data_IF_513013872725
#
_entry.id   IF_513013872725
#
_cell.length_a   1.000
_cell.length_b   1.000
_cell.length_c   1.000
_cell.angle_alpha   90.00
_cell.angle_beta   90.00
_cell.angle_gamma   90.00
#
_symmetry.space_group_name_H-M   'P 1'
#
loop_
_entity.id
_entity.type
_entity.pdbx_description
1 polymer ?
#
# COMPACT_ATOMS: atom_id res chain seq x y z
N UNK A 1 30.29 37.17 -23.50
CA UNK A 1 29.63 36.20 -24.07
C UNK A 1 28.88 35.38 -22.86
N UNK A 2 27.33 35.47 -22.74
CA UNK A 2 26.80 34.90 -22.04
C UNK A 2 26.78 33.30 -22.59
N UNK A 3 26.50 32.64 -21.35
CA UNK A 3 26.23 31.41 -21.42
C UNK A 3 24.92 30.89 -20.16
N UNK A 4 23.63 31.07 -21.03
CA UNK A 4 22.50 30.76 -20.78
C UNK A 4 22.79 28.84 -20.72
N UNK A 5 22.63 28.10 -19.31
CA UNK A 5 22.10 27.36 -19.15
C UNK A 5 21.53 27.32 -17.81
N UNK A 6 20.22 27.51 -18.17
CA UNK A 6 18.90 26.94 -17.15
C UNK A 6 19.11 25.98 -16.44
N UNK A 7 19.24 25.42 -15.05
CA UNK A 7 19.64 24.32 -14.15
C UNK A 7 18.19 24.40 -13.81
N UNK A 8 17.40 23.27 -14.94
CA UNK A 8 15.84 22.97 -14.56
C UNK A 8 15.73 22.35 -13.04
N UNK A 9 14.92 22.98 -12.15
CA UNK A 9 14.78 22.13 -11.01
C UNK A 9 14.68 20.67 -10.79
N UNK A 10 15.29 19.68 -10.09
CA UNK A 10 15.33 18.57 -9.75
C UNK A 10 14.95 18.95 -7.90
N UNK A 11 13.81 19.44 -8.07
CA UNK A 11 12.96 18.89 -7.06
C UNK A 11 12.71 17.60 -7.45
N UNK A 12 13.44 16.70 -6.67
CA UNK A 12 13.00 15.46 -6.69
C UNK A 12 13.52 14.75 -5.78
N UNK A 13 12.81 14.09 -5.12
CA UNK A 13 12.48 13.07 -4.36
C UNK A 13 13.39 12.46 -2.87
N UNK A 14 13.65 14.04 -2.16
CA UNK A 14 13.63 13.60 -0.50
C UNK A 14 13.01 12.27 -0.24
N UNK A 15 13.78 11.20 0.18
CA UNK A 15 13.79 10.21 1.05
C UNK A 15 12.54 8.76 0.22
N UNK A 16 13.10 7.99 -0.58
CA UNK A 16 13.05 6.92 -0.43
C UNK A 16 14.11 6.24 0.27
N UNK A 17 13.65 6.02 1.48
CA UNK A 17 13.79 4.70 2.08
C UNK A 17 13.38 3.55 1.74
N UNK A 18 14.17 2.56 1.62
CA UNK A 18 13.27 1.44 1.52
C UNK A 18 12.02 0.52 2.01
N UNK A 19 10.48 1.74 1.33
CA UNK A 19 9.39 1.76 1.75
C UNK A 19 8.87 -0.03 1.84
N UNK A 20 9.25 -0.74 2.79
CA UNK A 20 9.18 -2.52 2.64
C UNK A 20 7.70 -1.88 3.61
N UNK A 21 6.81 -2.46 2.45
CA UNK A 21 5.23 -2.91 2.78
C UNK A 21 5.30 -3.62 3.90
N UNK A 22 5.01 -3.77 4.97
CA UNK A 22 4.63 -4.85 6.41
C UNK A 22 2.93 -4.37 6.46
N UNK A 23 2.90 -5.75 7.25
CA UNK A 23 1.44 -6.43 7.62
C UNK A 23 0.94 -5.01 9.02
N UNK A 24 1.46 -4.40 9.42
CA UNK A 24 0.75 -3.29 10.34
C UNK A 24 0.85 -2.32 9.42
N UNK A 25 1.36 -2.09 8.26
CA UNK A 25 0.95 -0.96 7.98
C UNK A 25 -0.44 -1.32 6.41
N UNK A 26 0.03 -2.48 6.21
CA UNK A 26 -1.93 -2.99 5.46
C UNK A 26 -3.24 -2.84 6.57
N UNK A 27 -3.14 -3.30 7.77
CA UNK A 27 -4.17 -3.22 9.12
C UNK A 27 -4.01 -1.92 9.21
N UNK A 28 -3.37 -0.89 9.25
CA UNK A 28 -3.46 0.57 9.57
C UNK A 28 -4.62 0.75 8.18
N UNK A 29 -4.67 0.69 7.24
CA UNK A 29 -5.39 0.82 5.99
C UNK A 29 -6.57 0.10 5.81
N UNK A 30 -6.56 -0.80 6.52
CA UNK A 30 -8.06 -1.60 6.16
C UNK A 30 -8.55 -1.11 7.73
N UNK A 31 -8.67 -0.35 8.67
CA UNK A 31 -8.93 0.42 9.72
C UNK A 31 -10.57 0.73 8.88
N UNK A 32 -11.50 0.16 9.92
CA UNK A 32 -12.97 0.49 9.78
C UNK A 32 -14.34 -0.30 9.01
N UNK A 33 -13.02 -1.33 7.54
CA UNK A 33 -13.48 -1.86 7.16
C UNK A 33 -14.80 -3.30 7.86
N UNK A 34 -15.60 -3.48 7.56
CA UNK A 34 -16.45 -4.94 8.18
C UNK A 34 -16.08 -6.16 7.70
N UNK A 35 -16.01 -6.54 8.25
CA UNK A 35 -16.07 -8.69 8.11
C UNK A 35 -16.88 -9.63 8.15
N UNK A 36 -17.24 -10.57 7.79
CA UNK A 36 -16.03 -10.60 6.55
C UNK A 36 -15.95 -10.44 5.18
N UNK A 37 -14.73 -9.65 4.71
CA UNK A 37 -14.26 -9.35 3.39
C UNK A 37 -13.87 -9.79 2.61
N UNK A 38 -13.57 -9.65 1.32
CA UNK A 38 -13.12 -10.29 0.30
C UNK A 38 -11.98 -9.30 -0.34
N UNK A 39 -11.08 -9.82 -1.07
CA UNK A 39 -9.73 -9.31 -1.34
C UNK A 39 -10.24 -7.42 -1.91
N UNK A 40 -11.30 -7.86 -3.14
CA UNK A 40 -11.70 -6.03 -3.51
C UNK A 40 -12.11 -5.41 -2.72
N UNK A 41 -12.78 -6.10 -1.42
CA UNK A 41 -13.13 -5.14 -0.09
C UNK A 41 -11.95 -4.49 0.29
N UNK A 42 -11.58 -5.16 0.74
CA UNK A 42 -10.01 -4.60 1.36
C UNK A 42 -9.17 -3.55 0.49
N UNK A 43 -8.86 -4.15 -0.86
CA UNK A 43 -8.47 -3.04 -1.35
C UNK A 43 -9.18 -1.57 -1.96
N UNK A 44 -10.63 -1.87 -1.97
CA UNK A 44 -11.56 -0.85 -2.14
C UNK A 44 -11.11 0.23 -0.72
N UNK A 45 -11.21 -0.12 0.60
CA UNK A 45 -10.87 -0.02 2.09
C UNK A 45 -10.04 1.23 1.78
N UNK A 46 -8.30 0.06 1.42
CA UNK A 46 -7.31 0.94 1.59
C UNK A 46 -7.58 1.77 0.19
N UNK A 47 -8.00 1.70 -0.62
CA UNK A 47 -7.90 3.18 -1.27
C UNK A 47 -9.00 4.35 -0.54
N UNK A 48 -9.89 3.97 0.21
CA UNK A 48 -10.25 4.86 0.85
C UNK A 48 -9.38 5.71 2.06
N UNK A 49 -8.77 5.04 2.40
CA UNK A 49 -7.86 5.30 3.73
C UNK A 49 -6.55 5.72 2.79
N UNK A 50 -6.32 6.27 1.59
CA UNK A 50 -5.26 6.98 1.17
C UNK A 50 -4.04 5.79 1.39
N UNK A 51 -4.47 4.33 0.75
CA UNK A 51 -3.33 3.35 0.90
C UNK A 51 -1.97 4.23 -0.34
N UNK A 52 -0.89 3.68 -0.29
CA UNK A 52 0.05 4.23 -1.32
C UNK A 52 -0.40 2.52 -2.26
N UNK A 53 0.42 3.15 -3.18
CA UNK A 53 0.32 2.06 -4.58
C UNK A 53 0.90 0.61 -4.53
N UNK A 54 2.12 0.47 -3.33
CA UNK A 54 2.38 -0.39 -3.06
C UNK A 54 2.05 -1.43 -2.40
N UNK A 55 1.04 -0.61 -1.20
CA UNK A 55 -0.07 -1.59 -0.01
C UNK A 55 -1.45 -2.03 -1.20
N UNK A 56 -1.45 -1.53 -2.42
CA UNK A 56 -2.39 -1.99 -2.91
C UNK A 56 -2.44 -3.05 -4.01
N UNK A 57 -0.56 -2.75 -4.42
CA UNK A 57 -0.35 -3.95 -5.38
C UNK A 57 -0.65 -5.54 -4.59
N UNK A 58 0.29 -5.25 -3.67
CA UNK A 58 0.51 -6.40 -2.66
C UNK A 58 -1.34 -6.80 -1.94
N UNK A 59 -1.83 -6.25 -1.89
CA UNK A 59 -3.35 -6.64 -1.76
C UNK A 59 -3.75 -7.25 -2.58
N UNK A 60 -3.38 -6.86 -4.06
CA UNK A 60 -4.18 -7.38 -5.00
C UNK A 60 -3.56 -8.84 -5.53
N UNK A 61 -2.10 -9.31 -4.66
CA UNK A 61 -1.22 -10.53 -5.09
C UNK A 61 -2.02 -11.82 -4.14
N UNK A 62 -3.05 -10.93 -3.01
CA UNK A 62 -3.59 -11.75 -1.87
C UNK A 62 -4.66 -13.04 -3.19
N UNK A 63 -4.52 -14.02 -2.39
CA UNK A 63 -5.45 -15.15 -2.57
C UNK A 63 -7.18 -14.19 -2.72
N UNK A 64 -8.38 -14.97 -3.59
CA UNK A 64 -9.28 -14.76 -3.73
C UNK A 64 -10.27 -15.34 -2.35
N UNK A 65 -10.07 -15.09 -1.29
CA UNK A 65 -10.97 -15.76 -0.47
C UNK A 65 -10.97 -14.73 0.41
N UNK A 66 -12.25 -15.21 1.60
CA UNK A 66 -12.90 -14.22 2.23
C UNK A 66 -11.94 -14.00 4.10
N UNK A 67 -11.72 -12.83 3.74
CA UNK A 67 -10.74 -12.66 5.15
C UNK A 67 -11.51 -12.45 6.59
N UNK A 68 -12.17 -13.17 7.54
CA UNK A 68 -12.52 -12.78 8.91
C UNK A 68 -12.60 -11.80 9.64
N UNK A 69 -11.19 -11.24 9.81
CA UNK A 69 -10.67 -10.52 10.75
C UNK A 69 -9.39 -9.66 9.66
N UNK A 70 -8.84 -8.85 10.78
CA UNK A 70 -7.64 -8.00 10.40
C UNK A 70 -6.14 -9.01 10.20
N UNK A 71 -6.42 -9.42 11.17
CA UNK A 71 -5.21 -11.08 11.58
C UNK A 71 -5.25 -11.85 10.37
N UNK A 72 -6.42 -11.86 10.10
CA UNK A 72 -6.41 -12.86 8.75
C UNK A 72 -5.28 -12.19 7.57
N UNK A 73 -5.43 -11.40 7.34
CA UNK A 73 -4.87 -10.49 5.93
C UNK A 73 -3.63 -10.21 6.54
N UNK A 74 -2.99 -9.72 8.01
CA UNK A 74 -2.00 -10.11 8.48
C UNK A 74 -1.26 -11.01 8.09
N UNK A 75 -1.58 -12.24 8.62
CA UNK A 75 -0.84 -13.62 8.34
C UNK A 75 -0.88 -14.27 6.30
N UNK A 76 -2.08 -13.29 6.16
CA UNK A 76 -1.78 -13.81 4.48
C UNK A 76 -0.66 -12.80 4.01
N UNK A 77 -0.41 -11.55 4.06
CA UNK A 77 0.59 -10.76 3.75
C UNK A 77 2.11 -11.63 4.27
N UNK A 78 2.01 -12.08 5.49
CA UNK A 78 3.23 -12.74 6.50
C UNK A 78 3.35 -14.17 4.94
N UNK A 79 2.66 -14.74 4.44
CA UNK A 79 2.50 -16.17 3.67
C UNK A 79 3.26 -15.77 2.08
N UNK A 80 2.78 -14.44 1.57
CA UNK A 80 3.61 -13.75 0.42
C UNK A 80 4.79 -13.43 0.28
N UNK A 81 5.56 -13.01 1.73
CA UNK A 81 6.84 -12.23 1.90
C UNK A 81 8.05 -12.70 2.74
#
# INVERSE_FOLDING_TARGET
>A
MVQDKKQGTHSRDSQQGEHKVNAAEIERYLKGIHYPANKNDLIDQAKKNNAPKDILNELQAFDDHQYASPIDVSKEFSRHH
#
